data_IF_835597103097
#
_entry.id   IF_835597103097
#
_cell.length_a   1.000
_cell.length_b   1.000
_cell.length_c   1.000
_cell.angle_alpha   90.00
_cell.angle_beta   90.00
_cell.angle_gamma   90.00
#
_symmetry.space_group_name_H-M   'P 1'
#
loop_
_entity.id
_entity.type
_entity.pdbx_description
1 polymer ?
#
# COMPACT_ATOMS: atom_id res chain seq x y z
N UNK A 1 -29.63 -18.25 -16.78
CA UNK A 1 -30.27 -18.21 -15.36
C UNK A 1 -28.71 -17.23 -14.79
N UNK A 2 -28.83 -16.02 -14.81
CA UNK A 2 -28.07 -15.08 -14.10
C UNK A 2 -27.92 -15.46 -12.66
N UNK A 3 -27.01 -15.83 -12.11
CA UNK A 3 -26.68 -15.94 -10.60
C UNK A 3 -26.70 -14.35 -10.44
N UNK A 4 -27.91 -13.56 -9.72
CA UNK A 4 -27.17 -12.05 -9.06
C UNK A 4 -26.37 -12.13 -7.91
N UNK A 5 -25.45 -11.97 -8.24
CA UNK A 5 -24.10 -11.72 -7.43
C UNK A 5 -24.12 -10.36 -7.31
N UNK A 6 -25.60 -9.60 -6.62
CA UNK A 6 -25.52 -8.65 -6.02
C UNK A 6 -24.40 -8.27 -4.56
N UNK A 7 -23.91 -7.54 -4.66
CA UNK A 7 -22.68 -7.27 -3.90
C UNK A 7 -23.31 -7.36 -2.41
N UNK A 8 -23.13 -8.94 -1.91
CA UNK A 8 -23.12 -8.29 -0.01
C UNK A 8 -21.84 -7.14 -0.19
N UNK A 9 -22.78 -6.19 0.54
CA UNK A 9 -22.06 -4.97 0.95
C UNK A 9 -21.24 -5.56 2.22
N UNK A 10 -20.38 -6.09 2.16
CA UNK A 10 -19.57 -6.95 3.90
C UNK A 10 -19.38 -5.38 4.69
N UNK A 11 -20.01 -5.48 5.56
CA UNK A 11 -19.63 -4.26 6.67
C UNK A 11 -18.04 -4.97 7.22
N UNK A 12 -17.33 -3.78 6.45
CA UNK A 12 -16.11 -4.13 6.76
C UNK A 12 -15.58 -3.06 8.37
N UNK A 13 -15.22 -3.79 9.45
CA UNK A 13 -14.69 -3.58 10.87
C UNK A 13 -13.85 -2.01 10.84
N UNK A 14 -13.71 -1.48 10.65
CA UNK A 14 -12.13 0.07 10.75
C UNK A 14 -12.30 -0.08 12.32
N UNK A 15 -10.77 -0.31 12.68
CA UNK A 15 -10.15 0.07 13.90
C UNK A 15 -9.84 1.56 14.09
N UNK A 16 -9.62 2.64 14.89
CA UNK A 16 -9.22 3.96 14.93
C UNK A 16 -8.06 3.75 15.67
N UNK A 17 -6.60 4.89 15.83
CA UNK A 17 -6.05 4.72 16.72
C UNK A 17 -6.55 5.83 18.01
N UNK A 18 -5.91 6.21 18.34
CA UNK A 18 -6.01 7.14 19.33
C UNK A 18 -5.23 8.43 18.53
N UNK A 19 -5.63 9.53 19.01
CA UNK A 19 -5.16 11.16 18.56
C UNK A 19 -3.41 10.50 18.79
N UNK A 20 -2.63 11.16 18.05
CA UNK A 20 -1.06 11.34 18.44
C UNK A 20 0.02 12.24 17.16
N UNK A 21 0.68 12.77 17.49
CA UNK A 21 1.54 13.42 17.05
C UNK A 21 1.61 13.13 15.48
N UNK A 22 0.89 14.49 14.64
CA UNK A 22 1.74 13.80 12.90
C UNK A 22 2.70 13.94 12.75
N UNK A 23 3.51 12.26 11.91
CA UNK A 23 4.83 12.10 11.65
C UNK A 23 4.96 12.78 10.60
N UNK A 24 4.52 13.86 9.48
CA UNK A 24 4.37 14.69 9.10
C UNK A 24 4.15 16.25 9.04
N UNK A 25 3.63 16.70 10.05
CA UNK A 25 3.43 18.40 9.91
C UNK A 25 3.11 18.19 11.58
N UNK A 26 4.05 19.17 12.06
CA UNK A 26 4.32 19.55 13.32
C UNK A 26 3.44 20.13 13.80
N UNK A 27 3.04 20.04 15.08
CA UNK A 27 1.62 20.78 15.76
C UNK A 27 0.56 20.15 15.17
N UNK A 28 0.09 19.07 14.31
CA UNK A 28 -1.00 18.58 13.99
C UNK A 28 -0.84 17.20 14.69
N UNK A 29 -2.74 17.00 15.02
CA UNK A 29 -2.41 15.20 15.36
C UNK A 29 -3.15 14.66 14.26
N UNK A 30 -2.72 13.44 14.28
CA UNK A 30 -3.29 12.30 13.83
C UNK A 30 -3.98 11.28 13.96
N UNK A 31 -4.68 10.54 13.18
CA UNK A 31 -5.70 9.42 12.97
C UNK A 31 -5.62 8.39 12.14
N UNK A 32 -5.25 6.84 12.13
CA UNK A 32 -5.07 6.13 11.34
C UNK A 32 -6.47 5.37 11.47
N UNK A 33 -6.94 5.49 10.16
CA UNK A 33 -8.11 4.19 10.15
C UNK A 33 -7.17 2.61 9.72
N UNK A 34 -7.41 1.24 10.68
CA UNK A 34 -7.36 0.73 10.33
C UNK A 34 -8.31 -0.58 10.10
N UNK A 35 -8.11 -1.46 8.55
CA UNK A 35 -9.54 -2.82 8.22
C UNK A 35 -8.84 -3.78 9.67
N UNK A 36 -9.77 -4.03 10.25
CA UNK A 36 -9.72 -5.51 10.61
C UNK A 36 -8.60 -6.19 10.74
N UNK A 37 -7.30 -6.36 11.48
CA UNK A 37 -6.09 -7.58 11.11
C UNK A 37 -7.14 -8.81 10.91
N UNK A 38 -7.99 -9.19 11.81
CA UNK A 38 -8.51 -10.54 11.34
C UNK A 38 -9.23 -10.71 10.07
N UNK A 39 -9.64 -10.12 9.37
CA UNK A 39 -10.11 -10.11 8.25
C UNK A 39 -9.36 -10.36 6.96
N UNK A 40 -9.62 -11.31 6.39
CA UNK A 40 -9.16 -11.86 5.11
C UNK A 40 -9.43 -11.22 4.17
N UNK A 41 -8.25 -10.32 3.64
CA UNK A 41 -8.22 -9.47 2.43
C UNK A 41 -8.14 -10.70 1.07
N UNK A 42 -9.03 -10.39 0.61
CA UNK A 42 -8.86 -11.28 -0.71
C UNK A 42 -8.39 -9.84 -1.81
N UNK A 43 -8.11 -10.23 -2.79
CA UNK A 43 -7.34 -9.16 -3.81
C UNK A 43 -7.93 -8.18 -4.71
N UNK A 44 -9.67 -8.56 -4.85
CA UNK A 44 -11.03 -8.03 -5.09
C UNK A 44 -11.22 -7.13 -4.09
N UNK A 45 -11.43 -7.36 -2.73
CA UNK A 45 -11.08 -5.81 -1.24
C UNK A 45 -10.13 -5.25 -1.47
N UNK A 46 -8.95 -5.69 -1.47
CA UNK A 46 -7.93 -4.95 -1.63
C UNK A 46 -8.24 -3.95 -2.72
N UNK A 47 -8.23 -4.37 -4.18
CA UNK A 47 -8.29 -3.33 -5.13
C UNK A 47 -9.26 -2.10 -4.81
N UNK A 48 -10.60 -2.90 -4.19
CA UNK A 48 -11.37 -1.88 -3.90
C UNK A 48 -10.88 -0.87 -2.55
N UNK A 49 -10.23 -1.24 -1.77
CA UNK A 49 -9.90 -0.54 -0.58
C UNK A 49 -8.73 0.26 -1.19
N UNK A 50 -8.06 -0.35 -2.08
CA UNK A 50 -6.69 0.74 -2.30
C UNK A 50 -7.14 1.87 -3.84
N UNK A 51 -8.56 1.98 -4.20
CA UNK A 51 -9.11 2.81 -5.06
C UNK A 51 -9.76 3.96 -4.17
N UNK A 52 -10.71 3.42 -3.14
CA UNK A 52 -10.66 4.64 -1.64
C UNK A 52 -9.57 4.88 -0.78
N UNK A 53 -8.35 4.98 -1.09
CA UNK A 53 -6.75 5.43 -0.49
C UNK A 53 -6.82 4.81 0.70
N UNK A 54 -6.61 3.38 1.23
CA UNK A 54 -6.36 2.62 1.62
C UNK A 54 -4.71 2.11 1.17
N UNK A 55 -3.88 1.88 1.96
CA UNK A 55 -2.63 1.84 1.70
C UNK A 55 -2.51 0.35 2.57
N UNK A 56 -0.88 -0.37 2.19
CA UNK A 56 -0.61 -1.49 3.16
C UNK A 56 0.36 -1.66 3.38
N UNK A 57 1.03 -1.88 4.63
CA UNK A 57 1.89 -2.38 5.19
C UNK A 57 2.10 -3.56 6.07
N UNK A 58 2.41 -4.70 5.34
CA UNK A 58 2.90 -5.73 5.64
C UNK A 58 1.26 -6.76 6.02
N UNK A 59 0.73 -7.08 6.72
CA UNK A 59 -0.79 -7.59 6.79
C UNK A 59 -1.46 -6.26 7.14
N UNK A 60 -1.24 -4.69 7.35
CA UNK A 60 -2.19 -4.13 7.60
C UNK A 60 -2.47 -3.13 6.28
N UNK A 61 -3.79 -3.41 6.38
CA UNK A 61 -4.50 -1.96 5.51
C UNK A 61 -4.76 -0.96 6.83
N UNK A 62 -4.44 0.40 5.67
CA UNK A 62 -4.76 1.61 6.53
C UNK A 62 -4.70 3.11 5.73
N UNK A 63 -5.67 3.76 6.19
CA UNK A 63 -5.68 5.19 5.79
C UNK A 63 -5.46 5.98 6.87
N UNK A 64 -4.89 7.41 6.45
CA UNK A 64 -5.01 8.28 7.80
C UNK A 64 -6.63 8.77 7.59
N UNK A 65 -7.22 9.12 8.86
CA UNK A 65 -8.65 9.46 8.99
C UNK A 65 -8.14 10.94 10.06
N UNK A 66 -7.49 11.64 9.97
CA UNK A 66 -7.29 13.13 10.71
C UNK A 66 -9.06 13.92 10.50
N UNK A 67 -9.26 14.44 11.95
CA UNK A 67 -10.72 15.17 12.25
C UNK A 67 -10.73 16.61 11.74
N UNK A 68 -9.20 17.14 11.38
CA UNK A 68 -8.96 18.63 11.17
C UNK A 68 -8.13 18.74 9.61
N UNK A 69 -7.55 17.73 9.93
CA UNK A 69 -6.53 17.54 8.50
C UNK A 69 -6.89 16.88 7.06
N UNK A 70 -6.68 17.05 6.17
CA UNK A 70 -6.63 16.34 5.23
C UNK A 70 -5.82 16.53 3.67
N UNK A 71 -4.80 16.85 4.52
CA UNK A 71 -2.98 16.90 3.25
C UNK A 71 -2.95 15.51 3.05
N UNK A 72 -3.09 14.32 3.88
CA UNK A 72 -2.35 13.21 3.17
C UNK A 72 -3.47 12.80 1.98
N UNK A 73 -2.59 13.25 0.55
CA UNK A 73 -3.44 12.85 -0.39
C UNK A 73 -2.89 11.07 -1.14
N UNK A 74 -3.68 10.53 -0.96
CA UNK A 74 -3.29 8.95 -1.27
C UNK A 74 -3.60 8.96 -3.10
N UNK A 75 -2.00 8.69 -3.77
CA UNK A 75 -1.96 8.67 -4.79
C UNK A 75 -1.66 7.51 -5.53
N UNK A 76 -1.80 7.00 -6.51
CA UNK A 76 -1.08 5.23 -7.40
C UNK A 76 -1.05 6.01 -8.74
N UNK A 77 -0.37 4.55 -9.36
CA UNK A 77 0.10 4.70 -10.97
C UNK A 77 -0.92 3.62 -11.53
N UNK A 78 -1.95 4.64 -12.93
CA UNK A 78 -2.12 3.21 -13.14
C UNK A 78 -1.42 2.64 -14.58
N UNK A 79 -0.81 1.44 -13.88
CA UNK A 79 -0.05 0.99 -14.61
C UNK A 79 -0.27 0.43 -16.10
N UNK A 80 -1.50 0.39 -16.77
CA UNK A 80 -1.38 -0.01 -18.33
C UNK A 80 -1.75 1.50 -18.65
N UNK A 81 -1.73 2.62 -17.68
CA UNK A 81 -1.72 4.17 -18.98
C UNK A 81 -0.38 4.27 -18.28
N UNK A 82 0.61 4.08 -17.79
CA UNK A 82 1.77 4.38 -16.94
C UNK A 82 2.45 4.49 -18.76
N UNK A 83 3.44 5.85 -19.21
CA UNK A 83 4.43 6.20 -19.80
C UNK A 83 5.51 6.53 -19.44
N UNK A 84 6.75 6.11 -19.89
CA UNK A 84 8.36 6.43 -19.04
C UNK A 84 8.21 7.79 -19.68
N UNK A 85 8.39 8.29 -19.04
CA UNK A 85 9.27 10.19 -19.23
C UNK A 85 10.93 9.90 -19.56
N UNK A 86 11.42 11.13 -19.87
CA UNK A 86 12.33 10.84 -20.47
C UNK A 86 13.64 10.75 -19.82
N UNK A 87 13.50 11.08 -18.56
CA UNK A 87 14.61 10.71 -17.26
C UNK A 87 14.59 9.21 -17.08
N UNK A 88 13.31 8.92 -16.67
CA UNK A 88 12.63 7.45 -16.51
C UNK A 88 13.49 6.28 -17.77
N UNK A 89 13.50 6.44 -19.07
CA UNK A 89 13.92 5.76 -20.19
C UNK A 89 15.48 6.07 -19.56
N UNK A 90 16.36 7.07 -19.57
CA UNK A 90 17.61 7.09 -19.45
C UNK A 90 17.95 6.45 -18.41
N UNK A 91 17.41 5.98 -16.68
CA UNK A 91 17.38 5.44 -16.34
C UNK A 91 17.08 4.38 -15.81
N UNK A 92 16.54 3.86 -16.61
CA UNK A 92 16.16 2.67 -17.43
C UNK A 92 17.44 1.87 -18.35
N UNK A 93 17.80 2.41 -19.14
CA UNK A 93 19.04 2.29 -20.27
C UNK A 93 20.18 2.18 -19.35
N UNK A 94 20.39 3.02 -18.19
CA UNK A 94 21.66 2.74 -17.15
C UNK A 94 21.59 1.90 -16.40
N UNK A 95 20.61 1.27 -16.45
CA UNK A 95 20.48 0.16 -14.99
C UNK A 95 20.34 -1.10 -16.55
N UNK A 96 20.56 -1.52 -17.52
CA UNK A 96 20.04 -2.62 -18.20
C UNK A 96 21.29 -3.38 -18.12
N UNK A 97 22.16 -3.75 -17.34
CA UNK A 97 22.99 -4.80 -17.16
C UNK A 97 22.14 -5.64 -15.90
N UNK A 98 21.47 -4.77 -15.32
CA UNK A 98 20.33 -5.07 -14.18
C UNK A 98 19.66 -6.29 -14.69
N UNK A 99 19.74 -7.68 -14.26
CA UNK A 99 18.81 -8.89 -13.97
C UNK A 99 17.59 -8.59 -13.08
N UNK A 100 16.38 -8.67 -13.19
CA UNK A 100 15.03 -8.43 -11.58
C UNK A 100 14.62 -9.94 -11.88
N UNK A 101 14.71 -10.73 -10.85
CA UNK A 101 14.50 -11.81 -10.28
C UNK A 101 13.61 -12.19 -9.58
N UNK A 102 12.58 -12.48 -9.42
CA UNK A 102 11.35 -12.58 -7.87
C UNK A 102 11.93 -13.95 -7.56
N UNK A 103 12.23 -13.67 -6.42
CA UNK A 103 12.59 -15.08 -5.30
C UNK A 103 10.85 -15.18 -4.19
N UNK A 104 10.93 -16.36 -4.48
CA UNK A 104 9.41 -16.45 -3.13
C UNK A 104 9.79 -16.21 -1.48
N UNK A 105 11.30 -16.47 -1.31
CA UNK A 105 12.12 -16.70 -0.47
C UNK A 105 13.28 -15.97 -0.62
N UNK A 106 14.07 -15.49 1.17
CA UNK A 106 15.35 -15.21 0.97
C UNK A 106 15.77 -16.56 1.68
N UNK A 107 16.29 -17.22 0.88
CA UNK A 107 16.67 -18.27 0.92
C UNK A 107 18.50 -19.09 1.23
N UNK A 108 19.21 -17.97 0.57
CA UNK A 108 20.32 -18.22 0.32
C UNK A 108 21.06 -16.78 1.93
N UNK A 109 22.10 -17.17 2.40
CA UNK A 109 23.15 -16.50 3.65
C UNK A 109 23.22 -15.29 3.01
N UNK A 110 23.41 -15.19 1.27
CA UNK A 110 23.79 -13.77 0.78
C UNK A 110 22.68 -12.73 0.37
N UNK A 111 21.34 -13.39 0.71
CA UNK A 111 19.85 -12.85 0.52
C UNK A 111 19.98 -12.17 2.12
N UNK A 112 20.05 -12.96 3.04
CA UNK A 112 19.97 -12.61 4.34
C UNK A 112 20.68 -11.61 4.48
N UNK A 113 22.12 -11.47 4.09
CA UNK A 113 23.20 -10.63 4.41
C UNK A 113 22.92 -9.01 3.87
N UNK A 114 22.42 -8.84 2.55
CA UNK A 114 22.00 -7.98 1.72
C UNK A 114 20.78 -7.49 2.82
N UNK A 115 19.85 -7.70 3.27
CA UNK A 115 18.72 -7.44 3.94
C UNK A 115 19.12 -7.11 5.22
N UNK A 116 19.93 -7.86 5.69
CA UNK A 116 20.50 -7.65 7.11
C UNK A 116 20.83 -5.59 7.33
N UNK A 117 21.96 -5.87 6.53
CA UNK A 117 22.87 -4.61 5.60
C UNK A 117 22.04 -3.48 5.64
N UNK A 118 20.78 -3.61 5.08
CA UNK A 118 19.90 -2.79 4.69
C UNK A 118 19.44 -2.46 5.56
N UNK A 119 18.86 -2.82 6.61
CA UNK A 119 17.89 -2.13 7.71
C UNK A 119 19.05 -1.82 8.88
#
# INVERSE_FOLDING_TARGET
>A
MATDASAQIRRIKILKTAPHACSYLEGEQSTTAFVDPELVIEASLYTRLAEIGFRRSGPYLYKPMCGTCSACIPTRVVVHQFTQNRAQKRCMKRNDDIDVQQRQTIDTAEHYSLYENYI
#
